data_IF_999263363041
#
_entry.id   IF_999263363041
#
_cell.length_a   1.000
_cell.length_b   1.000
_cell.length_c   1.000
_cell.angle_alpha   90.00
_cell.angle_beta   90.00
_cell.angle_gamma   90.00
#
_symmetry.space_group_name_H-M   'P 1'
#
loop_
_entity.id
_entity.type
_entity.pdbx_description
1 polymer ?
#
# COMPACT_ATOMS: atom_id res chain seq x y z
N UNK A 1 -22.76 21.61 35.37
CA UNK A 1 -23.66 21.74 34.59
C UNK A 1 -23.72 21.25 33.04
N UNK A 2 -22.80 20.81 32.27
CA UNK A 2 -22.59 20.07 31.10
C UNK A 2 -23.81 19.11 31.16
N UNK A 3 -23.61 18.16 31.86
CA UNK A 3 -24.44 17.07 31.97
C UNK A 3 -25.97 16.66 32.15
N UNK A 4 -26.49 17.84 32.59
CA UNK A 4 -27.81 17.94 32.65
C UNK A 4 -28.52 18.79 31.63
N UNK A 5 -27.58 19.33 30.35
CA UNK A 5 -28.03 19.99 29.13
C UNK A 5 -27.76 18.87 28.18
N UNK A 6 -26.92 17.96 28.49
CA UNK A 6 -26.63 17.08 27.21
C UNK A 6 -28.00 16.05 26.88
N UNK A 7 -28.35 15.92 28.32
CA UNK A 7 -29.36 14.60 28.01
C UNK A 7 -30.57 15.52 27.31
N UNK A 8 -30.84 16.86 27.40
CA UNK A 8 -32.24 17.70 26.62
C UNK A 8 -31.60 17.78 25.27
N UNK A 9 -30.06 17.69 24.99
CA UNK A 9 -29.82 17.79 23.82
C UNK A 9 -29.97 16.39 22.93
N UNK A 10 -29.23 15.27 23.23
CA UNK A 10 -29.67 13.96 22.77
C UNK A 10 -30.92 13.50 22.46
N UNK A 11 -31.66 13.98 23.14
CA UNK A 11 -33.08 13.28 23.50
C UNK A 11 -34.19 14.12 22.28
N UNK A 12 -33.55 15.03 21.80
CA UNK A 12 -34.43 16.03 20.85
C UNK A 12 -33.38 15.80 19.51
N UNK A 13 -32.07 15.71 19.34
CA UNK A 13 -31.45 14.75 17.87
C UNK A 13 -31.71 13.64 17.50
N UNK A 14 -31.77 13.38 16.11
CA UNK A 14 -31.92 11.84 15.50
C UNK A 14 -31.33 11.96 14.64
N UNK A 15 -30.34 10.48 14.72
CA UNK A 15 -29.30 11.09 13.60
C UNK A 15 -29.71 9.32 12.97
N UNK A 16 -30.41 9.25 11.73
CA UNK A 16 -30.39 8.53 10.91
C UNK A 16 -29.33 8.05 9.51
N UNK A 17 -29.26 7.28 9.42
CA UNK A 17 -28.68 6.81 7.77
C UNK A 17 -29.11 6.37 7.26
N UNK A 18 -28.86 6.67 5.98
CA UNK A 18 -30.09 6.61 4.50
C UNK A 18 -29.30 5.32 4.10
N UNK A 19 -30.51 4.98 3.85
CA UNK A 19 -30.39 3.00 3.96
C UNK A 19 -29.93 3.52 2.21
N UNK A 20 -28.51 2.40 1.47
CA UNK A 20 -28.42 2.26 0.39
C UNK A 20 -27.00 3.28 0.19
N UNK A 21 -27.03 4.59 1.00
CA UNK A 21 -26.17 5.35 0.59
C UNK A 21 -25.35 6.01 1.72
N UNK A 22 -24.08 6.74 1.59
CA UNK A 22 -23.15 6.62 2.62
C UNK A 22 -23.97 8.29 3.36
N UNK A 23 -25.30 8.30 3.74
CA UNK A 23 -25.51 9.24 3.71
C UNK A 23 -26.11 9.49 5.36
N UNK A 24 -25.74 10.52 6.69
CA UNK A 24 -26.00 11.04 7.68
C UNK A 24 -26.85 11.96 7.65
N UNK A 25 -28.56 11.41 8.13
CA UNK A 25 -29.12 12.39 7.83
C UNK A 25 -29.46 12.87 9.71
N UNK A 26 -28.71 13.98 10.23
CA UNK A 26 -28.93 14.60 11.33
C UNK A 26 -29.89 15.95 11.52
N UNK A 27 -30.83 15.37 12.61
CA UNK A 27 -32.14 17.00 12.62
C UNK A 27 -32.18 16.79 14.03
N UNK A 28 -32.38 18.10 14.69
CA UNK A 28 -32.80 18.31 15.78
C UNK A 28 -33.91 19.14 16.19
N UNK A 29 -34.75 18.79 17.03
CA UNK A 29 -36.16 19.28 17.38
C UNK A 29 -36.37 20.25 18.38
N UNK A 30 -36.37 21.39 17.96
CA UNK A 30 -37.06 22.41 19.10
C UNK A 30 -37.99 23.08 18.45
N UNK A 31 -38.77 23.98 19.48
CA UNK A 31 -40.07 25.22 19.20
C UNK A 31 -39.34 26.03 18.72
N UNK A 32 -37.96 26.05 19.05
CA UNK A 32 -37.21 27.70 18.66
C UNK A 32 -36.50 27.27 17.18
N UNK A 33 -37.07 28.15 15.83
CA UNK A 33 -36.39 27.71 14.52
C UNK A 33 -34.60 28.05 14.52
N UNK A 34 -34.52 28.89 15.07
CA UNK A 34 -33.39 29.47 15.34
C UNK A 34 -32.26 28.72 16.44
N UNK A 35 -32.53 27.83 17.29
CA UNK A 35 -32.05 26.81 18.73
C UNK A 35 -31.53 25.87 17.54
N UNK A 36 -32.83 25.30 16.81
CA UNK A 36 -32.66 23.94 15.62
C UNK A 36 -31.45 23.88 14.59
N UNK A 37 -31.46 24.93 14.17
CA UNK A 37 -30.40 25.45 13.31
C UNK A 37 -29.10 25.43 13.84
N UNK A 38 -29.14 26.68 15.42
CA UNK A 38 -27.64 26.59 15.71
C UNK A 38 -27.04 25.70 15.91
N UNK A 39 -27.99 24.64 16.39
CA UNK A 39 -27.46 23.07 17.12
C UNK A 39 -26.78 22.51 16.39
N UNK A 40 -27.56 22.36 14.99
CA UNK A 40 -27.27 21.51 13.94
C UNK A 40 -25.90 21.53 13.50
N UNK A 41 -25.97 22.74 12.78
CA UNK A 41 -24.82 23.38 12.06
C UNK A 41 -23.56 22.94 13.05
N UNK A 42 -23.76 23.48 14.16
CA UNK A 42 -22.31 23.32 15.69
C UNK A 42 -22.02 22.29 15.62
N UNK A 43 -22.99 21.11 15.64
CA UNK A 43 -22.83 19.85 15.87
C UNK A 43 -22.25 19.55 14.77
N UNK A 44 -22.55 19.63 13.31
CA UNK A 44 -21.70 19.37 11.70
C UNK A 44 -20.21 19.90 11.90
N UNK A 45 -20.14 21.27 12.45
CA UNK A 45 -18.58 21.81 12.49
C UNK A 45 -17.77 21.29 13.41
N UNK A 46 -18.22 21.26 14.81
CA UNK A 46 -17.59 20.21 15.76
C UNK A 46 -17.33 18.66 15.07
N UNK A 47 -17.99 17.87 14.57
CA UNK A 47 -17.71 16.35 14.21
C UNK A 47 -16.83 16.98 12.76
N UNK A 48 -17.01 17.64 12.03
CA UNK A 48 -16.02 17.67 10.81
C UNK A 48 -14.43 18.09 11.55
N UNK A 49 -14.27 18.83 12.64
CA UNK A 49 -13.04 19.02 13.56
C UNK A 49 -12.64 18.05 14.53
N UNK A 50 -13.46 17.17 14.74
CA UNK A 50 -12.93 16.35 15.28
C UNK A 50 -12.61 14.77 14.64
N UNK A 51 -13.22 14.83 13.13
CA UNK A 51 -12.92 13.60 12.59
C UNK A 51 -11.53 13.87 11.58
N UNK A 52 -11.13 15.92 11.51
CA UNK A 52 -9.86 15.72 11.29
C UNK A 52 -8.57 16.04 12.38
N UNK A 53 -8.87 15.92 13.64
CA UNK A 53 -7.95 15.86 14.42
C UNK A 53 -7.88 14.45 14.48
N UNK A 54 -8.79 13.97 14.64
CA UNK A 54 -8.60 11.85 15.06
C UNK A 54 -7.45 11.42 13.81
N UNK A 55 -8.44 11.96 12.61
CA UNK A 55 -7.23 11.25 11.36
C UNK A 55 -5.33 11.88 11.38
N UNK A 56 -5.44 13.04 12.13
CA UNK A 56 -4.00 13.68 12.79
C UNK A 56 -3.50 12.90 13.62
N UNK A 57 -3.66 12.54 14.49
CA UNK A 57 -3.26 11.87 16.08
C UNK A 57 -2.77 10.17 15.38
N UNK A 58 -3.96 9.56 14.39
CA UNK A 58 -3.75 8.31 13.74
C UNK A 58 -2.59 8.43 12.63
N UNK A 59 -2.39 9.63 12.32
CA UNK A 59 -0.94 9.80 11.02
C UNK A 59 -0.01 9.64 11.98
N UNK A 60 -0.27 10.15 13.32
CA UNK A 60 1.28 10.40 14.20
C UNK A 60 1.60 9.24 14.55
N UNK A 61 0.41 8.12 14.82
CA UNK A 61 0.76 6.91 15.18
C UNK A 61 1.45 5.84 14.54
N UNK A 62 0.50 5.77 13.58
CA UNK A 62 1.43 5.34 11.77
C UNK A 62 2.96 5.65 11.46
N UNK A 63 3.36 6.90 11.79
CA UNK A 63 4.32 7.24 11.04
C UNK A 63 5.30 6.30 12.09
N UNK A 64 5.05 7.55 13.58
CA UNK A 64 6.04 6.68 14.68
C UNK A 64 6.13 4.36 14.06
N UNK A 65 4.71 3.71 14.23
CA UNK A 65 4.92 2.23 13.97
C UNK A 65 5.60 2.25 12.40
N UNK A 66 5.29 2.71 11.18
CA UNK A 66 6.25 2.48 10.06
C UNK A 66 7.48 2.75 10.34
N UNK A 67 8.00 3.61 10.99
CA UNK A 67 9.70 4.09 11.21
C UNK A 67 10.13 3.12 12.20
N UNK A 68 9.31 2.40 13.26
CA UNK A 68 9.92 0.74 13.82
C UNK A 68 9.85 0.17 13.22
N UNK A 69 8.98 -0.27 11.70
CA UNK A 69 9.50 -1.05 11.16
C UNK A 69 10.20 -0.96 10.14
N UNK A 70 10.48 -0.19 9.88
CA UNK A 70 11.73 -0.01 8.92
C UNK A 70 12.85 -0.43 9.58
N UNK A 71 13.08 0.45 10.94
CA UNK A 71 14.54 0.09 11.64
C UNK A 71 14.37 -1.62 12.04
N UNK A 72 13.11 -2.18 12.35
CA UNK A 72 12.83 -3.80 12.46
C UNK A 72 13.55 -4.40 11.44
N UNK A 73 13.40 -3.51 10.20
CA UNK A 73 13.54 -4.73 9.42
C UNK A 73 14.57 -4.28 8.15
N UNK A 74 15.35 -3.14 8.38
CA UNK A 74 17.22 -3.03 8.29
C UNK A 74 17.79 -3.62 9.25
N UNK A 75 17.51 -3.64 10.31
CA UNK A 75 18.16 -4.51 11.10
C UNK A 75 18.12 -6.22 10.43
N UNK A 76 17.24 -6.99 9.96
CA UNK A 76 17.05 -8.38 10.13
C UNK A 76 17.34 -8.36 8.62
N UNK A 77 17.92 -7.18 8.01
CA UNK A 77 18.02 -7.17 6.37
C UNK A 77 20.17 -7.14 6.71
N UNK A 78 20.53 -6.84 7.53
CA UNK A 78 22.06 -6.56 7.97
C UNK A 78 22.04 -7.97 8.69
N UNK A 79 21.18 -8.90 9.46
CA UNK A 79 21.67 -10.42 10.13
C UNK A 79 21.63 -11.37 8.92
N UNK A 80 20.94 -10.96 7.83
CA UNK A 80 20.89 -12.01 6.60
C UNK A 80 22.12 -11.66 5.71
N UNK A 81 22.41 -10.38 5.72
CA UNK A 81 23.62 -10.01 4.89
C UNK A 81 24.68 -10.37 5.33
N UNK A 82 24.81 -10.18 7.01
CA UNK A 82 25.85 -11.01 7.67
C UNK A 82 25.92 -12.38 7.85
N UNK A 83 25.11 -13.01 7.98
CA UNK A 83 24.88 -14.58 7.68
C UNK A 83 25.30 -15.02 6.26
N UNK A 84 25.12 -14.56 5.55
CA UNK A 84 25.61 -14.89 4.50
C UNK A 84 26.68 -14.51 3.49
N UNK A 85 27.68 -13.30 4.61
CA UNK A 85 28.86 -13.41 4.42
C UNK A 85 29.97 -14.29 5.01
N UNK A 86 29.37 -14.28 5.95
CA UNK A 86 29.99 -15.46 7.36
C UNK A 86 29.92 -17.18 6.31
N UNK A 87 28.69 -17.04 6.03
CA UNK A 87 28.45 -18.41 5.23
C UNK A 87 29.64 -18.48 3.82
N UNK A 88 29.49 -17.52 3.27
CA UNK A 88 30.66 -17.55 1.71
C UNK A 88 31.87 -17.33 2.05
N UNK A 89 32.42 -17.24 4.03
CA UNK A 89 33.96 -17.10 4.64
C UNK A 89 34.05 -18.55 5.19
N UNK A 90 32.87 -19.35 5.42
CA UNK A 90 32.70 -20.31 5.68
C UNK A 90 33.14 -21.93 5.10
N UNK A 91 32.47 -21.68 3.76
CA UNK A 91 32.14 -22.93 2.39
C UNK A 91 33.82 -22.61 1.90
N UNK A 92 34.73 -21.85 2.27
CA UNK A 92 36.10 -21.22 1.53
C UNK A 92 35.90 -21.14 0.14
N UNK A 93 34.48 -20.27 -0.09
CA UNK A 93 34.31 -19.70 -1.64
C UNK A 93 35.80 -19.26 -2.57
N UNK A 94 36.51 -18.78 -2.14
CA UNK A 94 37.68 -18.01 -2.63
C UNK A 94 38.83 -18.84 -3.24
N UNK A 95 38.11 -20.67 -3.18
CA UNK A 95 39.18 -21.77 -3.98
C UNK A 95 38.09 -22.40 -4.80
N UNK A 96 36.78 -21.80 -5.42
CA UNK A 96 36.43 -22.79 -6.18
C UNK A 96 36.75 -22.19 -7.89
N UNK A 97 37.13 -22.92 -8.87
CA UNK A 97 37.13 -22.52 -9.67
C UNK A 97 35.91 -21.15 -10.48
N UNK A 98 36.58 -20.72 -11.48
CA UNK A 98 35.87 -19.33 -11.56
C UNK A 98 34.50 -19.13 -11.89
N UNK A 99 33.81 -20.14 -12.64
CA UNK A 99 32.65 -20.02 -12.64
C UNK A 99 31.85 -20.35 -11.24
N UNK A 100 32.16 -21.27 -10.18
CA UNK A 100 31.20 -21.49 -9.65
C UNK A 100 31.24 -20.42 -8.28
N UNK A 101 32.36 -19.22 -8.26
CA UNK A 101 32.59 -18.26 -7.64
C UNK A 101 31.09 -17.43 -8.12
N UNK A 102 31.20 -17.32 -9.23
CA UNK A 102 30.39 -16.63 -9.88
C UNK A 102 28.86 -16.25 -9.66
N UNK A 103 28.59 -18.02 -9.53
CA UNK A 103 27.07 -18.34 -9.17
C UNK A 103 26.85 -18.34 -8.01
N UNK A 104 27.58 -18.45 -7.26
CA UNK A 104 27.66 -17.95 -5.44
C UNK A 104 26.89 -16.68 -5.29
N UNK A 105 28.13 -15.95 -6.04
CA UNK A 105 27.73 -14.76 -5.91
C UNK A 105 26.25 -13.85 -6.67
N UNK A 106 25.87 -14.51 -7.70
CA UNK A 106 24.85 -14.48 -8.06
C UNK A 106 23.63 -15.05 -7.39
N UNK A 107 23.40 -15.95 -6.84
CA UNK A 107 22.64 -16.65 -6.09
C UNK A 107 22.32 -15.74 -4.34
N UNK A 108 23.53 -15.84 -4.18
CA UNK A 108 23.56 -14.42 -2.90
C UNK A 108 22.77 -12.99 -3.37
N UNK A 109 23.17 -12.27 -4.18
CA UNK A 109 22.38 -11.38 -5.34
C UNK A 109 20.92 -11.32 -5.20
N UNK A 110 20.44 -12.34 -5.79
CA UNK A 110 19.07 -13.16 -6.00
C UNK A 110 18.23 -13.02 -4.55
N UNK A 111 19.02 -13.82 -3.29
CA UNK A 111 18.15 -13.82 -2.36
C UNK A 111 17.89 -12.69 -1.70
N UNK A 112 19.06 -11.84 -1.34
CA UNK A 112 18.94 -10.65 -0.78
C UNK A 112 17.97 -9.48 -1.14
N UNK A 113 17.77 -9.45 -3.03
CA UNK A 113 16.87 -9.03 -3.61
C UNK A 113 15.40 -9.63 -3.08
N UNK A 114 15.18 -10.99 -3.06
CA UNK A 114 13.97 -11.55 -2.28
C UNK A 114 13.39 -11.08 -0.63
N UNK A 115 14.41 -10.89 -0.03
CA UNK A 115 14.57 -10.65 1.03
C UNK A 115 14.08 -9.15 1.19
N UNK A 116 14.92 -8.39 0.45
CA UNK A 116 14.12 -7.12 0.40
C UNK A 116 13.10 -6.86 -0.46
N UNK A 117 12.48 -7.54 -1.20
CA UNK A 117 10.96 -7.44 -2.07
C UNK A 117 10.01 -7.54 -0.89
N UNK A 118 9.89 -8.77 0.12
CA UNK A 118 9.46 -9.81 1.33
C UNK A 118 9.69 -8.38 2.30
N UNK A 119 10.25 -7.74 2.64
CA UNK A 119 10.33 -6.31 3.13
C UNK A 119 9.32 -5.56 2.93
N UNK A 120 9.48 -5.00 1.52
CA UNK A 120 8.64 -4.32 1.22
C UNK A 120 7.11 -4.41 0.82
N UNK A 121 6.84 -5.83 0.77
CA UNK A 121 5.71 -6.55 0.51
C UNK A 121 5.11 -6.35 2.06
N UNK A 122 5.48 -6.69 2.82
CA UNK A 122 5.34 -6.51 4.82
C UNK A 122 4.91 -5.04 4.91
N UNK A 123 5.89 -4.28 4.68
CA UNK A 123 5.31 -2.87 5.44
C UNK A 123 4.17 -2.20 4.13
N UNK A 124 4.48 -2.28 3.23
CA UNK A 124 2.86 -2.02 2.44
C UNK A 124 1.65 -2.78 3.05
N UNK A 125 1.88 -4.14 3.30
CA UNK A 125 0.40 -4.42 3.79
C UNK A 125 0.23 -4.57 4.97
N UNK A 126 1.07 -3.85 6.14
CA UNK A 126 0.86 -3.41 7.23
C UNK A 126 0.17 -1.99 6.95
N UNK A 127 0.33 -1.09 6.68
CA UNK A 127 -0.22 0.05 6.41
C UNK A 127 -1.07 0.07 5.30
N UNK A 128 -1.68 -0.97 4.50
CA UNK A 128 -2.86 -1.60 3.94
C UNK A 128 -3.63 -1.96 4.88
N UNK A 129 -3.51 -2.75 5.53
CA UNK A 129 -4.49 -3.02 7.08
C UNK A 129 -4.56 -1.85 7.54
N UNK A 130 -3.71 -1.44 8.08
CA UNK A 130 -4.36 0.18 8.99
C UNK A 130 -4.75 0.83 8.19
N UNK A 131 -5.13 1.36 7.17
CA UNK A 131 -5.80 1.93 6.37
C UNK A 131 -7.45 1.43 5.90
N UNK A 132 -7.35 0.04 5.37
CA UNK A 132 -8.30 -0.62 5.81
C UNK A 132 -9.37 -0.66 7.11
N UNK A 133 -8.75 -0.61 8.39
CA UNK A 133 -8.82 -0.83 9.51
C UNK A 133 -9.85 0.21 9.47
N UNK A 134 -9.54 1.55 9.25
CA UNK A 134 -10.43 2.89 9.35
C UNK A 134 -11.34 3.03 8.43
N UNK A 135 -11.81 2.19 7.44
CA UNK A 135 -13.36 2.27 6.72
C UNK A 135 -13.93 1.99 7.15
N UNK A 136 -15.26 1.95 6.54
CA UNK A 136 -16.81 1.25 7.30
C UNK A 136 -16.89 0.55 6.41
N UNK A 137 -18.15 -0.20 7.02
CA UNK A 137 -17.91 -1.73 5.90
C UNK A 137 -18.20 -1.33 4.84
N UNK A 138 -19.03 -0.11 4.52
CA UNK A 138 -19.50 0.10 2.96
C UNK A 138 -18.69 0.53 2.47
N UNK A 139 -17.72 1.46 2.60
CA UNK A 139 -16.46 1.86 2.48
C UNK A 139 -15.43 0.57 1.79
N UNK A 140 -15.27 -0.39 2.70
CA UNK A 140 -14.40 -1.32 2.60
C UNK A 140 -15.27 -1.73 1.26
N UNK A 141 -16.46 -2.44 0.99
CA UNK A 141 -17.12 -3.02 -0.15
C UNK A 141 -17.12 -2.33 -1.27
N UNK A 142 -16.67 -0.79 -1.10
CA UNK A 142 -16.70 0.21 -2.41
C UNK A 142 -15.29 -0.10 -3.01
N UNK A 143 -13.97 -0.09 -1.95
CA UNK A 143 -12.66 -0.01 -1.83
C UNK A 143 -12.35 -1.60 -2.95
N UNK A 144 -13.44 -3.06 -2.69
CA UNK A 144 -12.63 -3.98 -2.95
C UNK A 144 -13.04 -4.24 -4.20
N UNK A 145 -14.64 -3.55 -4.58
CA UNK A 145 -15.21 -3.40 -5.97
C UNK A 145 -14.12 -2.72 -7.21
N UNK A 146 -13.55 -1.66 -6.56
CA UNK A 146 -12.69 -0.58 -7.00
C UNK A 146 -11.50 -1.25 -7.75
N UNK A 147 -10.53 -2.09 -6.70
CA UNK A 147 -9.75 -2.74 -6.97
C UNK A 147 -9.96 -3.42 -7.55
N UNK A 148 -10.71 -4.70 -7.87
CA UNK A 148 -11.12 -5.79 -8.39
C UNK A 148 -11.42 -5.11 -9.98
N UNK A 149 -12.15 -3.86 -10.42
CA UNK A 149 -12.00 -3.34 -11.33
C UNK A 149 -10.82 -2.78 -12.28
N UNK A 150 -10.02 -2.24 -11.32
CA UNK A 150 -8.69 -1.86 -11.56
C UNK A 150 -7.68 -3.29 -12.06
N UNK A 151 -7.74 -4.34 -11.10
CA UNK A 151 -6.75 -5.22 -11.39
C UNK A 151 -7.03 -5.75 -12.66
N UNK A 152 -8.30 -5.73 -13.04
CA UNK A 152 -8.89 -6.53 -14.75
C UNK A 152 -8.40 -5.43 -15.78
N UNK A 153 -8.15 -4.16 -14.99
CA UNK A 153 -8.24 -3.17 -16.71
C UNK A 153 -6.24 -3.22 -16.56
N UNK A 154 -5.44 -3.72 -15.47
CA UNK A 154 -3.71 -3.29 -15.57
C UNK A 154 -3.30 -5.09 -15.26
N UNK A 155 -4.32 -6.15 -15.66
CA UNK A 155 -3.92 -7.62 -15.47
C UNK A 155 -3.07 -7.79 -16.78
N UNK A 156 -2.93 -6.91 -18.19
CA UNK A 156 -1.92 -7.16 -19.21
C UNK A 156 -0.63 -6.70 -19.18
N UNK A 157 -0.37 -5.35 -18.25
CA UNK A 157 0.44 -4.87 -17.96
C UNK A 157 1.06 -5.45 -16.90
N UNK A 158 0.81 -6.00 -15.90
CA UNK A 158 1.18 -7.05 -15.37
C UNK A 158 1.91 -8.19 -15.36
N UNK A 159 1.21 -8.79 -16.50
CA UNK A 159 1.70 -9.97 -17.14
C UNK A 159 3.30 -9.77 -18.31
N UNK A 160 2.83 -8.49 -18.60
CA UNK A 160 4.11 -7.86 -19.54
C UNK A 160 5.48 -7.34 -18.61
N UNK A 161 5.11 -7.11 -17.44
CA UNK A 161 5.74 -6.90 -16.35
C UNK A 161 6.65 -7.84 -16.30
N UNK A 162 5.87 -8.91 -15.77
CA UNK A 162 6.23 -10.13 -15.15
C UNK A 162 7.55 -11.23 -16.01
N UNK A 163 7.13 -11.00 -17.48
CA UNK A 163 8.04 -11.69 -18.50
C UNK A 163 9.42 -10.61 -19.06
N UNK A 164 9.13 -9.20 -18.67
CA UNK A 164 10.32 -8.62 -18.87
C UNK A 164 11.50 -8.66 -17.73
N UNK A 165 10.59 -8.70 -16.55
CA UNK A 165 11.16 -9.25 -15.09
C UNK A 165 12.20 -10.30 -15.40
N UNK A 166 11.31 -11.66 -15.76
CA UNK A 166 12.11 -13.33 -15.81
C UNK A 166 13.31 -13.51 -17.26
N UNK A 167 13.12 -12.20 -18.31
CA UNK A 167 14.04 -11.67 -18.70
C UNK A 167 15.02 -10.92 -18.51
N UNK A 168 14.67 -10.11 -17.69
CA UNK A 168 16.18 -9.06 -17.33
C UNK A 168 16.96 -10.21 -16.54
N UNK A 169 16.66 -10.50 -15.42
CA UNK A 169 17.29 -11.48 -14.45
C UNK A 169 17.81 -12.66 -15.26
N UNK A 170 17.26 -13.43 -16.31
CA UNK A 170 18.40 -14.13 -17.09
C UNK A 170 19.13 -13.65 -17.63
N UNK A 171 18.93 -12.23 -18.42
CA UNK A 171 20.28 -11.65 -19.54
C UNK A 171 20.99 -11.21 -18.15
N UNK A 172 20.47 -10.52 -16.58
CA UNK A 172 21.79 -10.47 -15.69
C UNK A 172 22.48 -11.65 -15.59
N UNK A 173 22.30 -12.80 -14.98
CA UNK A 173 22.79 -13.94 -15.31
C UNK A 173 23.89 -14.67 -15.92
N UNK A 174 23.36 -14.23 -17.42
CA UNK A 174 24.41 -14.69 -18.58
C UNK A 174 25.13 -13.78 -18.89
N UNK A 175 25.15 -12.58 -18.91
CA UNK A 175 25.95 -11.39 -19.38
C UNK A 175 26.23 -10.24 -18.59
N UNK A 176 25.77 -10.27 -16.91
CA UNK A 176 26.35 -9.48 -16.44
C UNK A 176 25.50 -8.36 -16.29
N UNK A 177 25.62 -7.62 -14.91
CA UNK A 177 24.59 -6.26 -14.65
C UNK A 177 24.87 -4.85 -15.68
N UNK A 178 26.34 -4.93 -16.22
CA UNK A 178 26.32 -3.70 -16.87
C UNK A 178 26.36 -3.74 -18.20
N UNK A 179 25.83 -5.30 -18.83
CA UNK A 179 26.18 -5.49 -20.50
C UNK A 179 24.56 -4.85 -21.36
N UNK A 180 24.52 -4.38 -22.51
CA UNK A 180 23.58 -3.42 -22.73
C UNK A 180 22.43 -4.08 -22.82
N UNK A 181 22.15 -5.07 -23.41
CA UNK A 181 20.73 -5.79 -23.55
C UNK A 181 20.45 -5.80 -22.00
N UNK A 182 20.63 -5.85 -20.73
CA UNK A 182 20.28 -5.94 -19.08
C UNK A 182 20.09 -4.55 -19.02
N UNK A 183 21.04 -3.34 -19.36
CA UNK A 183 20.51 -2.04 -19.31
C UNK A 183 18.99 -1.63 -20.01
N UNK A 184 18.84 -2.10 -21.23
CA UNK A 184 17.91 -2.04 -21.90
C UNK A 184 16.47 -3.01 -21.37
N UNK A 185 16.48 -3.76 -21.12
CA UNK A 185 15.76 -4.59 -20.61
C UNK A 185 14.91 -3.64 -18.94
N UNK A 186 16.36 -3.34 -18.53
CA UNK A 186 15.74 -2.40 -17.01
C UNK A 186 15.13 -1.30 -17.19
N UNK A 187 15.35 -0.50 -18.65
CA UNK A 187 14.39 0.68 -18.89
C UNK A 187 13.40 0.72 -19.53
N UNK A 188 13.22 -0.31 -19.78
CA UNK A 188 11.62 -1.40 -20.76
C UNK A 188 10.89 -1.57 -19.55
N UNK A 189 11.52 -2.05 -18.66
CA UNK A 189 10.79 -2.60 -16.86
C UNK A 189 10.63 -1.32 -16.54
N UNK A 190 11.26 -0.50 -16.48
CA UNK A 190 11.14 0.91 -15.22
C UNK A 190 9.66 1.90 -16.66
N UNK A 191 9.52 1.94 -17.48
CA UNK A 191 8.67 2.85 -18.24
C UNK A 191 7.32 1.88 -18.28
N UNK A 192 7.48 0.31 -18.37
CA UNK A 192 6.06 -0.15 -17.92
C UNK A 192 5.46 -0.12 -17.01
N UNK A 193 6.26 -0.33 -15.66
CA UNK A 193 6.24 0.21 -13.93
C UNK A 193 5.72 1.93 -13.99
N UNK A 194 5.90 2.57 -14.67
CA UNK A 194 5.30 3.88 -14.91
C UNK A 194 4.42 4.28 -15.01
N UNK A 195 4.26 3.30 -16.67
CA UNK A 195 2.74 3.23 -17.38
C UNK A 195 1.52 2.40 -16.42
N UNK A 196 2.08 1.13 -15.72
CA UNK A 196 1.05 0.60 -14.69
C UNK A 196 0.78 1.85 -13.46
N UNK A 197 1.75 2.53 -12.95
CA UNK A 197 1.42 3.49 -11.82
C UNK A 197 0.31 4.70 -12.78
N UNK A 198 0.97 4.87 -13.64
CA UNK A 198 -0.04 6.12 -14.65
C UNK A 198 -1.62 5.74 -14.89
N UNK A 199 -1.64 4.10 -15.24
CA UNK A 199 -2.89 3.71 -15.24
C UNK A 199 -3.85 3.29 -14.09
N UNK A 200 -3.26 2.81 -13.07
CA UNK A 200 -3.63 2.67 -11.87
C UNK A 200 -4.31 4.41 -11.41
N UNK A 201 -3.49 5.40 -11.09
CA UNK A 201 -3.34 6.73 -11.27
C UNK A 201 -4.85 7.33 -11.92
N UNK A 202 -4.79 7.47 -13.15
CA UNK A 202 -5.90 7.29 -14.05
C UNK A 202 -7.08 6.64 -13.49
N UNK A 203 -7.50 5.42 -13.57
CA UNK A 203 -8.20 4.89 -13.22
C UNK A 203 -8.95 4.73 -11.52
N UNK A 204 -8.14 5.12 -10.52
CA UNK A 204 -8.47 6.02 -9.33
C UNK A 204 -9.12 7.56 -9.31
N UNK A 205 -8.25 8.22 -10.31
CA UNK A 205 -8.79 9.51 -10.54
C UNK A 205 -10.88 9.30 -11.02
N UNK A 206 -10.98 8.35 -12.26
CA UNK A 206 -12.16 8.24 -12.93
C UNK A 206 -13.06 7.88 -11.43
N UNK A 207 -12.62 7.01 -11.43
CA UNK A 207 -13.98 6.14 -10.30
C UNK A 207 -14.07 6.97 -8.85
N UNK A 208 -13.11 8.36 -8.66
CA UNK A 208 -13.29 9.11 -7.26
C UNK A 208 -14.33 10.39 -8.08
N UNK A 209 -14.16 10.86 -9.48
CA UNK A 209 -14.66 12.02 -9.45
C UNK A 209 -16.24 11.89 -9.49
N UNK A 210 -17.25 11.06 -9.14
CA UNK A 210 -18.60 10.53 -9.04
C UNK A 210 -18.89 9.89 -7.51
N UNK A 211 -19.80 11.02 -6.94
CA UNK A 211 -20.60 11.11 -5.43
C UNK A 211 -19.59 11.01 -4.30
N UNK A 212 -20.45 12.19 -3.62
CA UNK A 212 -20.47 12.59 -1.49
C UNK A 212 -19.25 12.91 -0.95
N UNK A 213 -19.38 13.58 -0.16
CA UNK A 213 -18.52 14.89 0.67
C UNK A 213 -17.25 14.53 1.65
N UNK A 214 -16.98 13.71 1.64
CA UNK A 214 -16.03 12.75 2.52
C UNK A 214 -14.54 12.65 1.67
N UNK A 215 -13.96 13.53 1.31
CA UNK A 215 -12.84 13.50 0.80
C UNK A 215 -11.62 13.00 1.04
N UNK A 216 -11.71 13.04 2.62
CA UNK A 216 -10.86 12.44 3.28
C UNK A 216 -10.76 11.03 3.14
N UNK A 217 -12.11 10.08 2.99
CA UNK A 217 -12.17 8.90 3.17
C UNK A 217 -12.03 8.51 1.19
N UNK A 218 -12.33 9.48 0.72
CA UNK A 218 -11.73 8.92 -0.90
C UNK A 218 -10.22 8.82 -0.92
N UNK A 219 -9.23 9.50 -0.10
CA UNK A 219 -7.68 9.39 -0.45
C UNK A 219 -7.55 8.31 0.36
N UNK A 220 -8.03 7.54 1.32
CA UNK A 220 -7.89 6.70 1.54
C UNK A 220 -7.95 5.27 1.13
N UNK A 221 -9.51 5.73 0.25
CA UNK A 221 -9.66 4.64 -1.01
C UNK A 221 -8.26 4.54 -1.84
N UNK A 222 -8.15 5.55 -2.72
CA UNK A 222 -7.20 6.06 -3.45
C UNK A 222 -5.63 5.08 -2.91
N UNK A 223 -5.27 5.42 -1.95
CA UNK A 223 -3.99 5.08 -1.14
C UNK A 223 -3.81 3.34 -1.31
N UNK A 224 -5.07 2.50 -0.60
CA UNK A 224 -5.01 1.46 -0.72
C UNK A 224 -4.90 0.85 -1.46
N UNK A 225 -5.61 1.32 -2.85
CA UNK A 225 -5.49 0.57 -4.65
C UNK A 225 -3.42 0.77 -4.62
N UNK A 226 -3.40 2.55 -4.30
CA UNK A 226 -2.10 2.31 -4.88
C UNK A 226 -1.02 1.29 -4.06
N UNK A 227 -1.42 1.35 -2.60
CA UNK A 227 0.01 -0.11 -1.92
C UNK A 227 -0.33 -1.11 -2.22
N UNK A 228 -1.70 -1.20 -3.02
CA UNK A 228 -2.39 -2.96 -3.14
C UNK A 228 -1.29 -3.33 -4.91
N UNK A 229 -1.19 -2.11 -5.80
CA UNK A 229 -0.49 -2.63 -6.94
C UNK A 229 0.98 -2.36 -6.50
N UNK A 230 1.51 -1.29 -5.72
CA UNK A 230 2.99 -1.23 -5.40
C UNK A 230 3.11 -2.70 -4.36
N UNK A 231 1.91 -3.21 -3.64
CA UNK A 231 2.40 -5.09 -3.18
C UNK A 231 2.54 -6.03 -4.34
N UNK A 232 1.67 -5.93 -5.22
CA UNK A 232 1.23 -6.62 -6.30
C UNK A 232 2.81 -6.90 -7.40
N UNK A 233 3.52 -5.36 -7.44
CA UNK A 233 4.95 -5.33 -7.79
C UNK A 233 5.81 -6.19 -7.25
N UNK A 234 5.91 -5.75 -6.58
CA UNK A 234 6.92 -6.69 -5.38
C UNK A 234 6.46 -8.11 -5.70
N UNK A 235 5.36 -8.73 -5.31
CA UNK A 235 5.11 -10.24 -5.56
C UNK A 235 5.79 -11.02 -6.70
N UNK A 236 4.99 -10.25 -8.07
CA UNK A 236 6.11 -10.17 -9.34
C UNK A 236 7.55 -10.71 -9.25
N UNK A 237 8.31 -9.75 -8.84
CA UNK A 237 9.56 -9.47 -8.79
C UNK A 237 10.24 -10.60 -8.22
N UNK A 238 9.52 -10.64 -6.63
CA UNK A 238 10.01 -12.08 -5.82
C UNK A 238 9.56 -13.40 -6.11
N UNK A 239 8.51 -13.66 -6.93
CA UNK A 239 7.89 -14.87 -7.60
C UNK A 239 8.93 -15.40 -9.09
N UNK A 240 9.41 -14.38 -9.72
CA UNK A 240 10.07 -14.43 -10.40
C UNK A 240 11.74 -15.19 -10.22
N UNK A 241 12.52 -14.08 -8.89
CA UNK A 241 13.62 -14.13 -8.51
C UNK A 241 13.48 -15.86 -7.79
N UNK A 242 12.29 -15.96 -7.35
CA UNK A 242 12.38 -17.78 -6.61
C UNK A 242 12.45 -18.51 -7.75
N UNK A 243 11.48 -18.22 -9.09
CA UNK A 243 11.78 -19.24 -10.10
C UNK A 243 13.43 -19.90 -10.41
N UNK A 244 13.77 -18.31 -10.29
CA UNK A 244 15.15 -18.63 -10.51
C UNK A 244 16.04 -19.11 -10.06
N UNK A 245 16.02 -18.95 -8.69
CA UNK A 245 16.95 -20.04 -7.86
C UNK A 245 16.65 -21.37 -7.59
N UNK A 246 15.05 -21.86 -8.13
CA UNK A 246 15.36 -23.23 -8.51
C UNK A 246 15.73 -23.63 -10.22
N UNK A 247 16.56 -23.01 -10.86
CA UNK A 247 16.90 -23.20 -12.16
C UNK A 247 18.81 -23.47 -11.60
N UNK A 248 19.07 -22.37 -10.56
CA UNK A 248 20.54 -22.54 -10.02
C UNK A 248 20.62 -24.31 -9.34
#
# INVERSE_FOLDING_TARGET
IGERFSGGLLSRLSVNHRNGTDIIDISYTSVWPHEARLIVNTLVDVYQKFELKMSGEYAANSVEFLESLVLNQELKLNEAEKALADYMKQERMYDLDGNAVSTSAQISSIETENYNSTAEINIRKEKYNLLKSRLSQDEKSLADKLMNTIDVQVISLRNEMSHLEANLIQNVAQHGEEHGAVKDLRKKLDALKSKLNSKVKELTSQSITVQDPLQARQNIVAELITLDSEITGYLLKKNESEKLLTVY
#
